data_IF_353593822792
#
_entry.id   IF_353593822792
#
_cell.length_a   1.000
_cell.length_b   1.000
_cell.length_c   1.000
_cell.angle_alpha   90.00
_cell.angle_beta   90.00
_cell.angle_gamma   90.00
#
_symmetry.space_group_name_H-M   'P 1'
#
loop_
_entity.id
_entity.type
_entity.pdbx_description
1 polymer ?
#
# COMPACT_ATOMS: atom_id res chain seq x y z
N UNK A 1 6.07 -0.72 6.97
CA UNK A 1 6.85 -1.66 6.55
C UNK A 1 8.06 -1.08 4.74
N UNK A 2 9.23 -0.58 5.02
CA UNK A 2 9.95 -1.11 3.94
C UNK A 2 10.56 -0.13 3.46
N UNK A 3 12.19 -0.36 2.89
CA UNK A 3 13.06 0.17 2.93
C UNK A 3 13.21 1.02 1.31
N UNK A 4 13.03 0.98 0.34
CA UNK A 4 12.99 1.27 -1.14
C UNK A 4 12.04 1.81 -1.68
N UNK A 5 10.89 2.03 -0.94
CA UNK A 5 9.40 2.79 -1.39
C UNK A 5 10.35 4.11 -1.80
N UNK A 6 11.38 4.46 -1.50
CA UNK A 6 12.28 6.12 -1.61
C UNK A 6 11.54 6.47 -3.48
N UNK A 7 11.71 5.44 -4.46
CA UNK A 7 10.77 6.17 -5.50
C UNK A 7 9.83 6.56 -5.58
N UNK A 8 8.52 5.36 -4.89
CA UNK A 8 7.26 5.27 -5.09
C UNK A 8 6.87 6.63 -4.17
N UNK A 9 7.10 6.80 -3.11
CA UNK A 9 7.20 7.56 -1.86
C UNK A 9 7.64 9.27 -2.26
N UNK A 10 8.30 9.35 -3.24
CA UNK A 10 9.01 10.52 -3.79
C UNK A 10 7.77 10.69 -5.14
N UNK A 11 7.11 9.99 -5.88
CA UNK A 11 6.57 10.19 -6.70
C UNK A 11 4.87 11.01 -5.64
N UNK A 12 4.73 9.81 -5.11
CA UNK A 12 3.37 10.54 -4.04
C UNK A 12 3.78 11.63 -3.60
N UNK A 13 4.52 11.76 -3.32
CA UNK A 13 5.12 13.19 -2.07
C UNK A 13 4.55 14.30 -3.13
N UNK A 14 5.63 14.38 -4.63
CA UNK A 14 5.39 15.04 -5.54
C UNK A 14 4.04 15.43 -6.22
N UNK A 15 3.25 14.37 -6.15
CA UNK A 15 2.06 14.27 -6.98
C UNK A 15 1.06 14.99 -5.74
N UNK A 16 1.06 14.71 -4.29
CA UNK A 16 0.57 15.68 -3.72
C UNK A 16 1.15 16.52 -3.02
N UNK A 17 2.41 17.59 -2.94
CA UNK A 17 2.67 18.69 -2.38
C UNK A 17 2.63 19.59 -3.74
N UNK A 18 3.06 19.17 -5.04
CA UNK A 18 3.73 19.69 -6.09
C UNK A 18 2.73 19.46 -7.16
N UNK A 19 1.38 19.44 -6.71
CA UNK A 19 -0.07 18.68 -7.85
C UNK A 19 0.70 18.67 -9.46
N UNK A 20 1.78 17.58 -9.55
CA UNK A 20 1.92 17.00 -10.52
C UNK A 20 1.47 15.67 -10.82
N UNK A 21 1.37 15.34 -12.35
CA UNK A 21 1.06 14.06 -12.75
C UNK A 21 2.09 13.20 -12.52
N UNK A 22 1.52 12.23 -12.44
CA UNK A 22 2.35 10.44 -11.98
C UNK A 22 3.30 10.83 -13.21
N UNK A 23 3.22 10.82 -14.52
CA UNK A 23 4.29 10.79 -15.19
C UNK A 23 5.42 11.69 -15.45
N UNK A 24 5.01 13.23 -14.85
CA UNK A 24 5.87 14.07 -14.26
C UNK A 24 6.64 14.25 -13.16
N UNK A 25 6.08 13.11 -12.27
CA UNK A 25 6.22 12.97 -10.48
C UNK A 25 7.69 11.91 -11.11
N UNK A 26 7.39 10.85 -12.10
CA UNK A 26 8.29 9.54 -12.25
C UNK A 26 9.29 10.16 -13.30
N UNK A 27 9.03 11.09 -14.59
CA UNK A 27 9.94 11.75 -15.03
C UNK A 27 11.09 12.50 -14.13
N UNK A 28 10.64 13.25 -13.19
CA UNK A 28 11.75 14.31 -12.04
C UNK A 28 12.94 13.01 -11.44
N UNK A 29 11.70 12.07 -10.84
CA UNK A 29 12.22 10.62 -10.04
C UNK A 29 13.38 10.43 -10.44
N UNK A 30 13.53 9.87 -12.08
CA UNK A 30 14.78 9.08 -12.99
C UNK A 30 15.58 10.50 -12.98
N UNK A 31 15.38 11.91 -13.23
CA UNK A 31 16.01 12.67 -13.52
C UNK A 31 17.08 12.74 -12.03
N UNK A 32 16.31 12.67 -11.17
CA UNK A 32 17.14 12.68 -9.63
C UNK A 32 17.95 11.48 -9.21
N UNK A 33 17.95 10.56 -9.95
CA UNK A 33 18.61 9.44 -9.82
C UNK A 33 17.73 8.43 -8.64
N UNK A 34 16.50 8.51 -8.36
CA UNK A 34 15.95 7.97 -7.56
C UNK A 34 14.80 6.83 -8.19
N UNK A 35 14.89 7.01 -10.10
CA UNK A 35 14.13 6.04 -10.62
C UNK A 35 14.98 5.19 -11.24
N UNK A 36 15.42 4.15 -11.63
CA UNK A 36 16.41 3.62 -12.77
C UNK A 36 15.68 3.98 -14.14
N UNK A 37 15.94 3.37 -15.08
CA UNK A 37 15.49 3.55 -16.60
C UNK A 37 14.46 2.33 -16.98
N UNK A 38 14.31 1.74 -15.88
CA UNK A 38 13.09 0.58 -15.94
C UNK A 38 12.45 0.33 -14.68
N UNK A 39 11.17 1.59 -14.12
CA UNK A 39 11.23 1.40 -12.85
C UNK A 39 10.03 0.48 -12.04
N UNK A 40 10.02 -0.12 -13.19
CA UNK A 40 8.37 -1.18 -12.88
C UNK A 40 8.68 -1.88 -11.46
N UNK A 41 10.21 -2.61 -11.51
CA UNK A 41 10.40 -2.81 -10.00
C UNK A 41 9.84 -1.89 -8.86
N UNK A 42 9.83 -0.98 -8.98
CA UNK A 42 9.26 -0.01 -8.02
C UNK A 42 7.74 0.32 -7.43
N UNK A 43 7.22 0.93 -8.99
CA UNK A 43 5.84 1.43 -9.34
C UNK A 43 4.96 0.63 -9.50
N UNK A 44 5.43 -1.05 -9.45
CA UNK A 44 4.44 -1.87 -9.65
C UNK A 44 4.04 -2.30 -8.05
N UNK A 45 5.51 -2.36 -7.56
CA UNK A 45 5.68 -3.00 -6.04
C UNK A 45 6.04 -3.83 -5.75
N UNK A 46 6.61 -4.55 -7.08
CA UNK A 46 7.74 -5.75 -6.76
C UNK A 46 8.34 -5.81 -5.86
N UNK A 47 9.59 -4.77 -5.38
CA UNK A 47 10.55 -4.41 -4.84
C UNK A 47 10.43 -4.48 -3.43
N UNK A 48 8.89 -4.04 -3.51
CA UNK A 48 8.56 -3.92 -1.50
C UNK A 48 7.87 -5.33 -1.74
N UNK A 49 7.11 -5.74 -2.21
CA UNK A 49 6.92 -7.50 -1.73
C UNK A 49 7.89 -8.43 -1.52
N UNK A 50 8.60 -8.09 -2.38
CA UNK A 50 10.09 -9.11 -1.97
C UNK A 50 10.71 -9.16 -0.52
N UNK A 51 10.46 -7.77 -0.33
CA UNK A 51 11.44 -7.28 1.26
C UNK A 51 9.93 -7.73 2.15
N UNK A 52 8.98 -7.26 1.84
CA UNK A 52 7.74 -7.94 2.83
C UNK A 52 7.46 -9.01 2.73
N UNK A 53 8.24 -10.19 1.74
CA UNK A 53 8.37 -11.24 2.01
C UNK A 53 9.50 -11.43 3.09
N UNK A 54 10.87 -11.00 3.12
CA UNK A 54 12.31 -11.13 4.10
C UNK A 54 11.23 -10.75 5.49
N UNK A 55 10.68 -9.25 5.62
CA UNK A 55 10.58 -9.15 6.96
C UNK A 55 9.53 -9.50 7.83
N UNK A 56 8.66 -10.26 7.01
CA UNK A 56 7.46 -10.77 7.85
C UNK A 56 7.86 -12.29 8.32
N UNK A 57 8.86 -12.84 7.49
CA UNK A 57 9.38 -13.99 7.45
C UNK A 57 10.59 -13.69 9.21
N UNK A 58 11.08 -12.67 8.97
CA UNK A 58 11.59 -12.32 10.28
C UNK A 58 10.73 -12.31 11.63
N UNK A 59 9.95 -10.99 11.48
CA UNK A 59 8.96 -10.58 12.34
C UNK A 59 8.09 -11.65 12.87
N UNK A 60 7.69 -12.63 11.64
CA UNK A 60 7.09 -14.09 12.04
C UNK A 60 7.40 -15.35 12.58
N UNK A 61 8.38 -15.39 12.16
CA UNK A 61 9.26 -16.43 12.57
C UNK A 61 8.74 -17.29 11.57
N UNK A 62 8.46 -17.31 10.58
CA UNK A 62 7.79 -18.44 9.63
C UNK A 62 8.03 -18.02 7.89
N UNK A 63 8.62 -18.76 7.14
CA UNK A 63 8.89 -18.62 5.87
C UNK A 63 7.65 -18.05 4.88
N UNK A 64 7.85 -16.82 4.50
CA UNK A 64 7.07 -16.19 3.48
C UNK A 64 7.82 -15.87 2.30
N UNK A 65 7.24 -16.48 1.39
CA UNK A 65 7.70 -16.58 -0.01
C UNK A 65 7.19 -15.03 -1.29
N UNK A 66 7.99 -14.38 -1.75
CA UNK A 66 7.45 -13.72 -2.53
C UNK A 66 5.97 -14.02 -3.80
N UNK A 67 5.83 -15.03 -3.70
CA UNK A 67 4.85 -15.52 -4.53
C UNK A 67 3.61 -15.14 -3.63
N UNK A 68 3.48 -15.60 -2.38
CA UNK A 68 2.61 -15.37 -1.67
C UNK A 68 2.27 -14.11 -1.13
N UNK A 69 2.66 -13.14 -1.74
CA UNK A 69 2.71 -11.59 -1.57
C UNK A 69 1.62 -10.97 -2.52
N UNK A 70 0.75 -10.49 -2.09
CA UNK A 70 -0.06 -10.01 -3.08
C UNK A 70 0.56 -8.64 -3.25
N UNK A 71 0.80 -7.91 -4.44
CA UNK A 71 1.67 -6.81 -4.94
C UNK A 71 0.38 -6.01 -5.27
N UNK A 72 0.13 -4.93 -6.08
CA UNK A 72 -0.65 -3.85 -6.41
C UNK A 72 0.64 -2.33 -6.15
N UNK A 73 1.06 -1.70 -7.50
CA UNK A 73 1.50 -0.66 -7.75
C UNK A 73 0.44 0.96 -7.31
N UNK A 74 1.68 1.94 -8.01
CA UNK A 74 0.88 3.17 -7.78
C UNK A 74 0.79 3.68 -9.19
N UNK A 75 0.65 2.85 -10.19
CA UNK A 75 0.43 3.60 -11.92
C UNK A 75 -0.95 3.56 -12.39
N UNK A 76 -1.92 3.25 -11.16
CA UNK A 76 -3.43 3.48 -11.19
C UNK A 76 -4.08 5.14 -10.23
N UNK A 77 -3.04 5.35 -9.51
CA UNK A 77 -3.33 6.55 -8.71
C UNK A 77 -3.09 7.63 -9.51
N UNK A 78 -3.99 8.64 -9.75
CA UNK A 78 -4.70 9.83 -10.53
C UNK A 78 -4.57 10.62 -9.95
N UNK A 79 -4.33 12.18 -10.10
CA UNK A 79 -4.21 13.22 -9.98
C UNK A 79 -5.64 13.52 -8.93
N UNK A 80 -6.82 13.19 -9.30
CA UNK A 80 -8.43 13.09 -8.86
C UNK A 80 -8.17 12.07 -7.03
N UNK A 81 -7.30 11.55 -7.09
CA UNK A 81 -7.01 10.48 -6.29
C UNK A 81 -6.27 10.99 -5.56
N UNK A 82 -5.50 11.98 -5.48
CA UNK A 82 -4.69 13.23 -4.39
C UNK A 82 -5.45 14.00 -3.77
N UNK A 83 -6.14 14.40 -4.50
CA UNK A 83 -7.25 15.24 -4.31
C UNK A 83 -8.11 15.70 -3.53
N UNK A 84 -8.74 13.61 -3.31
CA UNK A 84 -9.77 13.78 -2.41
C UNK A 84 -8.77 13.18 -1.58
N UNK A 85 -7.55 12.61 -1.35
CA UNK A 85 -6.73 11.97 -0.01
C UNK A 85 -6.47 13.24 0.48
N UNK A 86 -6.34 14.64 -0.04
CA UNK A 86 -6.29 16.23 0.66
C UNK A 86 -7.11 16.01 1.54
N UNK A 87 -8.60 16.25 0.69
CA UNK A 87 -10.06 16.98 1.35
C UNK A 87 -10.38 15.93 2.32
N UNK A 88 -9.92 14.41 2.82
CA UNK A 88 -10.38 13.99 3.91
C UNK A 88 -9.34 13.68 4.46
N UNK A 89 -8.35 14.95 4.47
CA UNK A 89 -7.24 14.82 5.59
C UNK A 89 -6.27 13.21 5.51
N UNK A 90 -6.65 12.57 4.06
CA UNK A 90 -5.47 11.87 4.01
C UNK A 90 -4.41 11.70 3.16
N UNK A 91 -2.94 11.03 3.14
CA UNK A 91 -2.45 10.90 2.18
C UNK A 91 -2.21 9.36 1.43
N UNK A 92 -1.85 9.19 0.27
CA UNK A 92 -1.75 7.96 -0.21
C UNK A 92 -0.31 7.56 -0.26
N UNK A 93 0.00 6.46 0.37
CA UNK A 93 1.04 5.52 -0.01
C UNK A 93 1.34 4.25 -0.24
N UNK A 94 2.23 3.93 -0.75
CA UNK A 94 2.43 2.18 -1.25
C UNK A 94 3.13 1.84 0.47
N UNK A 95 1.97 0.93 0.54
CA UNK A 95 2.60 0.08 1.79
C UNK A 95 2.76 -0.96 1.71
N UNK A 96 3.77 -1.22 1.86
CA UNK A 96 4.06 -2.99 2.49
C UNK A 96 3.22 -3.10 3.90
N UNK A 97 2.21 -4.49 3.90
CA UNK A 97 1.16 -4.67 5.26
C UNK A 97 1.53 -6.27 5.29
N UNK A 98 1.98 -6.16 7.05
CA UNK A 98 1.62 -8.02 7.52
C UNK A 98 1.16 -7.38 8.86
N UNK A 99 0.34 -9.24 9.00
CA UNK A 99 0.22 -9.05 10.07
C UNK A 99 0.47 -10.70 10.62
N UNK A 100 0.45 -10.44 11.47
CA UNK A 100 0.18 -12.02 12.32
C UNK A 100 -1.02 -12.26 13.01
N UNK A 101 -1.80 -13.37 12.34
CA UNK A 101 -3.45 -13.46 12.94
C UNK A 101 -3.13 -15.27 13.35
N UNK A 102 -4.68 -15.46 14.14
CA UNK A 102 -4.65 -16.68 14.69
C UNK A 102 -5.18 -17.60 13.08
N UNK A 103 -5.24 -16.77 12.09
CA UNK A 103 -5.40 -17.82 10.99
C UNK A 103 -4.31 -17.73 10.35
N UNK A 104 -3.07 -17.57 10.49
CA UNK A 104 -2.17 -17.43 9.50
C UNK A 104 -1.99 -15.60 9.47
N UNK A 105 -0.78 -15.59 8.26
CA UNK A 105 0.17 -14.21 8.48
C UNK A 105 -0.71 -13.47 6.75
N UNK A 106 -1.22 -12.62 6.78
CA UNK A 106 -1.63 -11.69 6.38
C UNK A 106 -0.71 -10.51 5.24
N UNK A 107 -0.44 -10.53 4.16
CA UNK A 107 0.87 -10.11 3.78
C UNK A 107 0.24 -9.56 1.88
N UNK A 108 0.73 -7.88 1.92
CA UNK A 108 0.40 -7.48 0.65
C UNK A 108 1.52 -6.16 0.45
N UNK A 109 1.46 -6.27 -0.92
CA UNK A 109 1.60 -4.38 -0.94
C UNK A 109 0.62 -3.57 -2.18
N UNK A 110 0.26 -2.72 -1.20
CA UNK A 110 -0.95 -1.71 -2.19
C UNK A 110 -0.75 -0.50 -1.92
N UNK A 111 -1.12 0.74 -2.64
CA UNK A 111 -1.93 1.91 -2.20
C UNK A 111 -2.86 2.16 -1.27
N UNK A 112 -2.25 2.84 -0.24
CA UNK A 112 -3.23 3.51 1.04
C UNK A 112 -3.63 4.20 1.16
N UNK A 113 -4.86 4.88 1.55
CA UNK A 113 -5.24 6.20 2.06
C UNK A 113 -5.05 6.21 3.46
N UNK A 114 -4.53 6.60 3.77
CA UNK A 114 -3.51 7.15 5.06
C UNK A 114 -3.75 8.31 6.02
N UNK A 115 -4.64 8.37 7.16
CA UNK A 115 -4.75 9.57 7.54
C UNK A 115 -3.68 10.50 8.18
N UNK A 116 -3.73 11.64 8.34
CA UNK A 116 -2.70 12.36 8.74
C UNK A 116 -2.00 11.75 10.06
N UNK A 117 -3.25 11.61 11.18
CA UNK A 117 -2.74 11.05 12.17
C UNK A 117 -1.49 10.15 12.38
N UNK A 118 -1.62 9.20 11.30
CA UNK A 118 -0.46 8.14 11.38
C UNK A 118 0.77 8.58 11.21
N UNK A 119 1.74 7.75 11.92
CA UNK A 119 3.02 8.40 12.08
C UNK A 119 3.74 8.34 10.28
N UNK A 120 3.48 6.76 9.69
CA UNK A 120 3.79 6.92 8.51
C UNK A 120 3.46 7.80 7.36
N UNK A 121 2.72 8.74 7.81
CA UNK A 121 1.51 9.85 7.05
C UNK A 121 2.95 10.80 6.44
N UNK A 122 3.32 11.07 7.72
CA UNK A 122 4.94 12.21 7.41
C UNK A 122 6.19 12.04 7.09
N UNK A 123 6.43 10.53 6.62
CA UNK A 123 7.50 10.40 5.61
C UNK A 123 7.71 10.35 3.95
N UNK A 124 8.57 11.62 3.75
CA UNK A 124 8.31 12.46 3.05
C UNK A 124 9.44 11.85 1.65
N UNK A 125 8.78 12.36 0.47
CA UNK A 125 10.48 12.11 -0.41
C UNK A 125 11.24 10.86 -0.75
N UNK A 126 12.44 10.94 -0.63
CA UNK A 126 12.95 9.49 -0.85
C UNK A 126 13.59 8.83 0.73
N UNK A 127 12.85 9.43 1.62
CA UNK A 127 12.49 8.67 3.38
C UNK A 127 12.15 7.85 2.86
N UNK A 128 12.39 6.56 3.47
CA UNK A 128 11.37 5.33 4.13
C UNK A 128 11.54 5.27 5.43
N UNK A 129 10.25 4.21 5.80
CA UNK A 129 10.39 4.02 7.38
C UNK A 129 9.56 2.46 7.51
N UNK A 130 9.91 1.97 8.49
CA UNK A 130 9.08 0.67 9.01
C UNK A 130 8.57 0.80 10.43
N UNK A 131 7.55 0.88 10.19
CA UNK A 131 6.30 0.67 11.42
C UNK A 131 6.14 -0.40 12.08
N UNK A 132 6.51 -0.89 13.76
CA UNK A 132 5.97 -1.94 13.73
C UNK A 132 4.95 -1.43 15.33
N UNK A 133 4.09 -2.29 15.54
CA UNK A 133 3.36 -2.69 16.52
C UNK A 133 3.58 -3.94 17.22
N UNK A 134 4.19 -3.88 18.38
CA UNK A 134 4.39 -5.21 18.79
C UNK A 134 3.77 -5.15 20.10
N UNK A 135 2.98 -6.19 20.91
CA UNK A 135 2.72 -6.33 22.25
C UNK A 135 3.34 -6.06 23.30
N UNK A 136 4.46 -6.20 23.41
CA UNK A 136 5.29 -5.53 24.67
C UNK A 136 5.83 -3.87 24.38
N UNK A 137 5.96 -3.91 23.41
CA UNK A 137 6.24 -1.99 23.30
C UNK A 137 5.47 -0.96 22.33
N UNK A 138 4.30 -1.83 22.08
CA UNK A 138 3.37 -1.04 21.29
C UNK A 138 4.38 -0.86 19.85
N UNK A 139 3.94 1.19 19.36
CA UNK A 139 4.24 1.57 18.37
C UNK A 139 5.89 1.52 18.50
N UNK A 140 6.48 1.38 17.46
CA UNK A 140 7.84 1.75 17.10
C UNK A 140 8.25 1.87 15.52
N UNK A 141 9.16 3.16 15.23
CA UNK A 141 9.13 3.61 13.62
C UNK A 141 10.61 3.84 13.81
N UNK A 142 11.24 3.13 12.87
CA UNK A 142 12.23 2.94 12.19
C UNK A 142 12.31 4.00 11.02
N UNK A 143 13.21 5.45 10.90
CA UNK A 143 12.99 6.17 9.81
C UNK A 143 14.52 6.69 9.21
N UNK A 144 14.78 6.22 8.43
CA UNK A 144 15.68 6.95 7.53
C UNK A 144 15.94 6.86 6.15
N UNK A 145 17.29 7.03 5.40
CA UNK A 145 17.17 7.27 3.80
C UNK A 145 17.11 5.16 3.33
N UNK A 146 16.69 4.64 2.78
CA UNK A 146 16.42 3.42 2.61
C UNK A 146 17.90 3.15 1.22
N UNK A 147 18.13 4.46 0.84
CA UNK A 147 18.66 3.99 -1.09
C UNK A 147 19.59 5.59 -1.16
N UNK A 148 21.03 5.02 -1.67
CA UNK A 148 21.94 6.34 -1.78
C UNK A 148 23.27 5.82 -1.18
N UNK A 149 24.43 6.10 -2.12
CA UNK A 149 25.74 6.28 -2.41
C UNK A 149 26.13 6.03 -0.56
N UNK A 150 26.37 7.01 0.46
CA UNK A 150 26.25 6.71 1.27
C UNK A 150 25.73 5.54 2.46
N UNK A 151 24.40 5.86 2.62
CA UNK A 151 23.38 4.74 3.18
C UNK A 151 23.90 3.41 3.08
N UNK A 152 24.14 3.33 1.64
CA UNK A 152 24.04 1.83 1.12
C UNK A 152 25.60 1.40 1.51
N UNK A 153 26.40 1.90 1.25
CA UNK A 153 28.14 2.06 1.98
C UNK A 153 28.25 1.71 3.24
N UNK A 154 27.39 2.61 4.04
CA UNK A 154 27.71 2.76 5.68
C UNK A 154 27.08 0.99 6.09
N UNK A 155 25.45 0.53 5.22
CA UNK A 155 25.46 -0.93 5.60
C UNK A 155 26.24 -1.69 5.67
N UNK A 156 26.40 -1.94 4.02
CA UNK A 156 27.61 -2.39 3.54
C UNK A 156 28.70 -3.11 4.26
N UNK A 157 29.48 -1.74 5.27
CA UNK A 157 30.43 -1.50 5.80
C UNK A 157 30.42 -1.97 7.28
N UNK A 158 29.08 -1.78 7.84
CA UNK A 158 28.46 -2.21 9.05
C UNK A 158 28.29 -3.49 8.95
N UNK A 159 28.18 -4.63 7.96
CA UNK A 159 27.84 -5.76 7.86
C UNK A 159 29.16 -6.70 7.63
N UNK A 160 30.25 -6.22 7.20
CA UNK A 160 31.71 -6.43 6.86
C UNK A 160 32.38 -6.47 8.20
N UNK A 161 32.09 -5.12 9.02
CA UNK A 161 32.72 -5.16 9.94
C UNK A 161 32.17 -6.09 11.22
N UNK A 162 30.88 -6.60 11.45
CA UNK A 162 30.44 -7.45 12.23
C UNK A 162 31.07 -8.93 11.85
N UNK A 163 30.60 -8.86 10.43
CA UNK A 163 31.40 -10.25 10.16
C UNK A 163 32.60 -10.88 10.22
N UNK A 164 33.55 -9.30 10.61
CA UNK A 164 34.64 -9.59 10.81
C UNK A 164 35.12 -9.99 11.96
N UNK A 165 34.31 -9.12 13.03
CA UNK A 165 34.12 -9.63 14.22
C UNK A 165 33.63 -10.65 14.56
N UNK A 166 32.92 -11.37 14.11
CA UNK A 166 32.46 -12.90 14.43
C UNK A 166 33.46 -13.61 14.08
N UNK A 167 34.38 -13.91 12.68
CA UNK A 167 35.22 -14.31 11.86
C UNK A 167 36.33 -14.78 13.42
N UNK A 168 36.75 -13.22 13.99
CA UNK A 168 37.59 -12.92 15.22
C UNK A 168 37.72 -13.87 16.31
N UNK A 169 36.32 -13.79 16.56
CA UNK A 169 36.12 -14.29 18.01
C UNK A 169 35.71 -15.99 17.78
N UNK A 170 35.20 -16.30 16.65
CA UNK A 170 34.49 -18.13 16.89
C UNK A 170 32.88 -17.89 16.74
N UNK A 171 32.67 -16.90 16.66
CA UNK A 171 31.07 -16.73 17.05
C UNK A 171 30.48 -16.88 15.85
N UNK A 172 30.82 -17.50 14.44
CA UNK A 172 29.95 -17.81 13.68
C UNK A 172 28.88 -18.70 13.34
N UNK A 173 27.65 -17.79 13.14
CA UNK A 173 26.49 -18.60 12.88
C UNK A 173 25.83 -18.80 14.42
N UNK A 174 25.68 -17.28 15.29
CA UNK A 174 25.65 -16.75 16.38
C UNK A 174 23.68 -16.54 16.17
N UNK A 175 23.46 -16.33 15.30
CA UNK A 175 22.24 -16.03 15.02
C UNK A 175 21.67 -17.32 13.81
N UNK A 176 20.75 -18.04 14.37
CA UNK A 176 20.40 -19.31 12.70
C UNK A 176 19.54 -18.54 12.64
N UNK A 177 18.92 -19.41 11.39
CA UNK A 177 17.23 -18.77 10.55
C UNK A 177 16.19 -18.95 12.01
N UNK A 178 15.47 -17.81 11.60
CA UNK A 178 14.66 -17.66 12.90
C UNK A 178 13.44 -18.16 12.38
N UNK A 179 12.89 -19.30 11.30
CA UNK A 179 11.88 -19.71 10.58
C UNK A 179 11.32 -21.04 11.14
N UNK A 180 11.33 -20.77 12.54
CA UNK A 180 10.97 -21.87 13.67
C UNK A 180 9.31 -22.20 13.25
N UNK A 181 8.60 -21.75 13.14
CA UNK A 181 7.18 -21.69 13.24
C UNK A 181 6.91 -21.99 11.30
N UNK A 182 5.71 -22.86 11.34
CA UNK A 182 4.89 -23.08 9.87
C UNK A 182 3.66 -22.68 9.56
N UNK A 183 3.48 -21.25 9.85
CA UNK A 183 2.16 -20.39 9.92
C UNK A 183 2.00 -20.36 8.28
N UNK A 184 0.80 -20.99 7.94
CA UNK A 184 -0.17 -20.53 6.47
C UNK A 184 0.11 -19.21 6.30
N UNK A 185 0.48 -19.03 5.10
CA UNK A 185 -0.05 -17.34 4.53
C UNK A 185 -1.02 -17.50 3.82
N UNK A 186 -1.99 -16.52 4.51
CA UNK A 186 -3.89 -16.19 4.33
C UNK A 186 -3.72 -16.21 2.83
N UNK A 187 -4.51 -16.17 1.64
CA UNK A 187 -5.03 -15.83 0.61
C UNK A 187 -5.42 -14.12 0.79
N UNK A 188 -4.82 -13.19 0.30
CA UNK A 188 -4.84 -11.91 -0.09
C UNK A 188 -7.05 -11.75 0.21
N UNK A 189 -7.30 -12.70 -0.72
CA UNK A 189 -9.02 -12.61 -1.10
C UNK A 189 -9.72 -12.48 0.23
N UNK A 190 -9.02 -13.20 1.25
CA UNK A 190 -9.49 -13.55 2.41
C UNK A 190 -9.53 -12.37 3.79
N UNK A 191 -7.98 -11.51 3.12
CA UNK A 191 -8.21 -10.37 4.02
C UNK A 191 -9.00 -9.31 4.20
N UNK A 192 -9.44 -8.18 5.17
CA UNK A 192 -10.23 -7.16 5.19
C UNK A 192 -9.47 -6.16 5.33
N UNK A 193 -10.41 -5.30 4.50
CA UNK A 193 -10.05 -3.56 4.28
C UNK A 193 -11.48 -2.85 4.46
N UNK A 194 -10.75 -1.77 4.82
CA UNK A 194 -11.57 -0.72 3.97
C UNK A 194 -11.65 -0.34 2.66
N UNK A 195 -12.41 -0.06 2.11
CA UNK A 195 -11.82 0.62 0.50
C UNK A 195 -12.56 2.55 0.56
N UNK A 196 -11.83 2.73 -0.31
CA UNK A 196 -12.52 3.90 -0.86
C UNK A 196 -12.38 3.94 -2.12
N UNK A 197 -13.63 4.06 -2.57
CA UNK A 197 -14.01 4.10 -4.49
C UNK A 197 -14.80 4.90 -5.05
N UNK A 198 -14.13 5.37 -5.84
CA UNK A 198 -14.39 6.38 -7.15
C UNK A 198 -14.96 6.20 -7.89
N UNK A 199 -16.19 6.13 -8.44
CA UNK A 199 -16.62 6.08 -10.04
C UNK A 199 -17.61 6.88 -10.50
N UNK A 200 -17.86 6.99 -11.95
CA UNK A 200 -18.35 7.55 -12.38
C UNK A 200 -19.59 7.58 -12.81
N UNK A 201 -21.08 8.05 -12.72
CA UNK A 201 -21.86 7.08 -12.82
C UNK A 201 -23.20 8.14 -13.07
N UNK A 202 -24.13 7.99 -14.50
CA UNK A 202 -25.43 8.87 -14.84
C UNK A 202 -25.93 9.42 -13.65
N UNK A 203 -26.34 10.25 -14.06
CA UNK A 203 -27.06 11.28 -12.85
C UNK A 203 -28.91 10.95 -13.05
N UNK A 204 -29.18 9.71 -12.72
CA UNK A 204 -30.91 9.71 -12.81
C UNK A 204 -31.29 9.09 -11.68
N UNK A 205 -32.59 9.44 -11.06
CA UNK A 205 -32.93 8.76 -9.71
C UNK A 205 -32.96 7.40 -9.41
N UNK A 206 -32.50 6.95 -8.49
CA UNK A 206 -32.60 5.56 -8.13
C UNK A 206 -30.94 4.56 -8.82
N UNK A 207 -30.18 5.85 -9.07
CA UNK A 207 -28.64 4.45 -9.13
C UNK A 207 -28.09 4.67 -7.67
N UNK A 208 -27.63 5.28 -7.20
CA UNK A 208 -27.22 5.45 -5.81
C UNK A 208 -27.69 4.33 -5.26
N UNK A 209 -29.78 4.03 -5.21
CA UNK A 209 -29.94 3.23 -4.68
C UNK A 209 -29.84 1.30 -5.35
N UNK A 210 -29.62 1.58 -6.17
CA UNK A 210 -29.07 0.23 -7.28
C UNK A 210 -27.02 -0.03 -6.97
N UNK A 211 -26.81 0.86 -6.82
CA UNK A 211 -25.31 0.79 -6.45
C UNK A 211 -25.52 0.47 -5.15
N UNK A 212 -26.07 0.57 -3.68
CA UNK A 212 -26.26 0.21 -2.44
C UNK A 212 -26.77 -1.19 -2.70
N UNK A 213 -27.53 -1.54 -3.42
CA UNK A 213 -28.07 -2.68 -3.39
C UNK A 213 -27.45 -4.08 -3.51
N UNK A 214 -26.47 -3.21 -4.86
CA UNK A 214 -25.39 -4.39 -4.95
C UNK A 214 -24.47 -4.50 -4.05
N UNK A 215 -24.15 -3.26 -3.57
CA UNK A 215 -23.02 -3.87 -2.32
C UNK A 215 -23.45 -4.15 -1.07
N UNK A 216 -24.94 -3.72 -0.64
CA UNK A 216 -25.67 -5.24 0.44
C UNK A 216 -25.77 -6.37 -0.17
N UNK A 217 -25.87 -6.89 -1.51
CA UNK A 217 -26.17 -8.07 -1.90
C UNK A 217 -24.94 -8.93 -1.67
N UNK A 218 -23.51 -7.95 -1.61
CA UNK A 218 -22.05 -8.68 -1.15
C UNK A 218 -21.44 -8.13 0.11
N UNK A 219 -22.86 -7.86 1.00
CA UNK A 219 -22.49 -7.85 2.12
C UNK A 219 -21.30 -6.85 2.40
N UNK A 220 -20.96 -5.63 1.48
CA UNK A 220 -20.21 -4.48 1.51
C UNK A 220 -20.81 -3.28 2.34
N UNK A 221 -20.30 -3.12 3.59
CA UNK A 221 -21.30 -1.67 4.12
C UNK A 221 -20.73 -0.73 3.93
N UNK A 222 -22.09 -0.11 3.33
CA UNK A 222 -21.07 1.70 3.24
C UNK A 222 -20.75 2.01 4.25
N UNK A 223 -19.83 2.86 4.91
CA UNK A 223 -19.66 3.81 5.70
C UNK A 223 -20.24 5.71 5.73
N UNK A 224 -19.02 6.08 3.91
CA UNK A 224 -19.91 6.97 3.88
C UNK A 224 -19.97 7.24 1.98
N UNK A 225 -21.14 8.05 1.85
CA UNK A 225 -21.46 8.11 0.39
C UNK A 225 -21.54 10.01 0.20
N UNK A 226 -20.59 10.31 -0.89
CA UNK A 226 -20.61 11.46 -1.07
C UNK A 226 -20.58 11.79 -2.85
N UNK A 227 -21.32 12.54 -3.66
CA UNK A 227 -21.84 12.35 -4.66
C UNK A 227 -21.08 13.81 -4.68
N UNK A 228 -20.31 14.05 -6.08
CA UNK A 228 -19.83 15.34 -6.45
C UNK A 228 -19.81 15.32 -8.05
N UNK A 229 -18.97 16.70 -8.65
CA UNK A 229 -18.99 16.98 -10.03
C UNK A 229 -20.25 16.08 -10.47
N UNK A 230 -21.79 16.74 -10.21
CA UNK A 230 -22.84 16.86 -11.08
C UNK A 230 -22.98 17.68 -12.00
N UNK A 231 -23.26 16.68 -13.04
CA UNK A 231 -23.53 17.57 -14.81
C UNK A 231 -24.90 16.83 -14.65
N UNK A 232 -25.65 17.38 -15.93
CA UNK A 232 -26.92 17.22 -16.13
C UNK A 232 -27.35 15.60 -16.65
N UNK A 233 -26.14 15.19 -16.77
CA UNK A 233 -26.39 13.23 -17.81
C UNK A 233 -25.35 12.96 -16.67
N UNK A 234 -24.04 13.13 -15.94
CA UNK A 234 -23.09 12.05 -14.94
C UNK A 234 -22.68 13.14 -13.94
N UNK A 235 -22.56 11.88 -12.85
CA UNK A 235 -22.09 12.35 -11.51
C UNK A 235 -20.90 11.20 -11.14
N UNK A 236 -20.54 12.08 -10.15
CA UNK A 236 -19.01 10.98 -9.60
C UNK A 236 -19.50 11.04 -8.31
N UNK A 237 -19.82 9.58 -7.82
CA UNK A 237 -19.80 8.40 -6.91
C UNK A 237 -18.83 8.33 -6.04
N UNK A 238 -18.66 8.78 -4.92
CA UNK A 238 -17.11 8.67 -3.95
C UNK A 238 -17.63 7.80 -2.90
N UNK A 239 -17.16 6.45 -2.52
CA UNK A 239 -17.95 5.94 -1.45
C UNK A 239 -16.34 5.11 -0.29
N UNK A 240 -17.04 5.24 1.05
CA UNK A 240 -15.73 4.49 2.04
C UNK A 240 -17.18 3.24 2.52
N UNK A 241 -16.44 2.48 2.72
CA UNK A 241 -16.57 1.01 3.34
C UNK A 241 -16.48 0.92 4.80
N UNK A 242 -16.80 0.01 5.43
CA UNK A 242 -16.58 -0.69 6.60
C UNK A 242 -15.70 -2.23 5.83
N UNK A 243 -14.52 -2.25 7.17
CA UNK A 243 -13.67 -3.50 6.81
C UNK A 243 -14.34 -4.57 6.43
N UNK A 244 -14.33 -5.31 4.93
CA UNK A 244 -14.62 -5.79 3.99
C UNK A 244 -13.78 -7.00 3.59
N UNK A 245 -13.94 -8.24 3.14
CA UNK A 245 -12.86 -9.11 2.92
C UNK A 245 -12.92 -8.61 1.00
N UNK A 246 -11.86 -8.75 0.98
CA UNK A 246 -11.06 -8.14 -0.30
C UNK A 246 -12.39 -9.10 -2.03
N UNK A 247 -12.37 -10.45 -1.72
CA UNK A 247 -13.22 -10.63 -2.67
C UNK A 247 -14.53 -10.13 -2.51
N UNK A 248 -15.27 -9.99 -1.56
CA UNK A 248 -16.76 -9.52 -1.11
C UNK A 248 -16.37 -8.14 -2.52
N UNK A 249 -15.95 -7.47 -1.73
CA UNK A 249 -15.74 -5.57 -2.75
C UNK A 249 -15.08 -5.50 -4.26
N UNK A 250 -14.48 -7.06 -4.72
CA UNK A 250 -13.62 -7.09 -5.83
C UNK A 250 -15.22 -8.18 -6.83
N UNK A 251 -16.30 -8.60 -6.25
CA UNK A 251 -17.71 -9.39 -6.92
C UNK A 251 -18.45 -8.04 -7.16
N UNK A 252 -18.29 -7.31 -5.84
CA UNK A 252 -19.80 -6.32 -6.25
C UNK A 252 -19.08 -5.49 -7.42
N UNK A 253 -17.88 -5.10 -7.38
CA UNK A 253 -17.20 -3.82 -8.18
C UNK A 253 -18.04 -4.85 -9.43
N UNK A 254 -17.06 -5.97 -9.90
CA UNK A 254 -17.41 -6.67 -11.30
C UNK A 254 -19.06 -6.89 -11.35
N UNK A 255 -19.97 -6.80 -10.66
CA UNK A 255 -21.34 -6.47 -10.74
C UNK A 255 -21.72 -5.27 -11.37
N UNK A 256 -20.84 -4.55 -10.75
CA UNK A 256 -21.37 -2.16 -10.99
C UNK A 256 -20.95 -2.31 -12.45
N UNK A 257 -20.04 -3.22 -12.80
CA UNK A 257 -19.09 -2.83 -13.77
C UNK A 257 -20.16 -2.94 -15.41
N UNK A 258 -20.97 -3.90 -15.10
CA UNK A 258 -22.19 -4.35 -15.87
C UNK A 258 -23.26 -3.74 -16.20
N UNK A 259 -23.30 -2.73 -15.23
CA UNK A 259 -24.73 -1.53 -14.63
C UNK A 259 -25.12 -0.78 -15.74
N UNK A 260 -25.30 -0.44 -16.96
CA UNK A 260 -25.79 0.53 -17.77
C UNK A 260 -25.42 2.15 -17.16
N UNK A 261 -25.65 2.17 -15.94
CA UNK A 261 -25.95 3.66 -14.63
C UNK A 261 -24.62 3.66 -14.26
N UNK A 262 -23.46 2.75 -15.15
CA UNK A 262 -21.83 3.25 -14.19
C UNK A 262 -21.31 3.10 -15.20
N UNK A 263 -20.69 4.62 -15.54
CA UNK A 263 -19.71 4.59 -16.57
C UNK A 263 -18.30 4.10 -16.52
N UNK A 264 -17.82 4.13 -15.25
CA UNK A 264 -16.32 3.97 -15.15
C UNK A 264 -16.33 4.04 -13.57
N UNK A 265 -15.58 2.78 -12.63
CA UNK A 265 -14.90 2.75 -11.82
C UNK A 265 -13.67 3.18 -11.62
N UNK A 266 -12.94 4.27 -11.43
CA UNK A 266 -12.38 5.44 -11.57
C UNK A 266 -11.27 4.71 -10.64
N UNK A 267 -11.38 4.30 -9.90
CA UNK A 267 -10.32 3.90 -8.60
C UNK A 267 -11.05 3.33 -7.30
N UNK A 268 -10.02 2.57 -7.00
CA UNK A 268 -10.31 1.53 -6.08
C UNK A 268 -8.95 1.78 -4.92
N UNK A 269 -8.97 2.13 -3.42
CA UNK A 269 -7.88 2.11 -2.53
C UNK A 269 -8.42 1.94 -1.48
N UNK A 270 -7.57 1.19 -0.65
CA UNK A 270 -7.45 0.40 0.88
C UNK A 270 -7.40 2.06 1.17
N UNK A 271 -7.86 1.76 3.04
CA UNK A 271 -7.95 3.06 3.93
C UNK A 271 -7.72 1.92 5.27
N UNK A 272 -6.74 2.79 5.40
CA UNK A 272 -5.67 2.38 6.65
C UNK A 272 -6.62 2.71 8.04
#
# INVERSE_FOLDING_TARGET
>A
CSSDLGTTNYILTKMFEENMSFEAALAKATELGYAEADPTADVEGLDAGRKAAILSSIAFHSRVQFKDVYTEGITKITAEDIAYAKEFDCVIKLLAVAHNTDKGIEVGVYPVLLGKEHPLSSVRDSFNAVFVHGDAVDDAMFYGRGAGEMPTASAVVGDVIDVARNLQFGCNGRISCTCYQDLPVKPFDEVKNKFFLRMQVKNEPGVLAKVASVFGGHKVSIRRVVQKHVQEEAAELVISTEKVKEYHIKDALRELQKMDSISEISSMIREY
#
